data_IF_852604918932
#
_entry.id   IF_852604918932
#
_cell.length_a   1.000
_cell.length_b   1.000
_cell.length_c   1.000
_cell.angle_alpha   90.00
_cell.angle_beta   90.00
_cell.angle_gamma   90.00
#
_symmetry.space_group_name_H-M   'P 1'
#
loop_
_entity.id
_entity.type
_entity.pdbx_description
1 polymer ?
#
# COMPACT_ATOMS: atom_id res chain seq x y z
N UNK A 1 -19.35 -0.67 -7.94
CA UNK A 1 -17.69 -0.47 -7.20
C UNK A 1 -17.60 -0.38 -6.54
N UNK A 2 -16.57 -0.54 -5.37
CA UNK A 2 -16.10 -0.30 -4.18
C UNK A 2 -16.31 1.42 -4.63
N UNK A 3 -17.06 2.34 -2.78
CA UNK A 3 -17.47 3.79 -2.88
C UNK A 3 -16.48 4.39 -1.69
N UNK A 4 -16.01 3.18 -0.73
CA UNK A 4 -14.29 3.96 0.39
C UNK A 4 -13.26 4.50 -0.73
N UNK A 5 -13.24 3.88 -1.86
CA UNK A 5 -11.65 4.15 -2.63
C UNK A 5 -11.88 5.05 -3.82
N UNK A 6 -10.82 5.96 -3.95
CA UNK A 6 -11.11 7.11 -4.90
C UNK A 6 -12.33 7.56 -5.55
N UNK A 7 -12.80 8.01 -4.44
CA UNK A 7 -13.87 9.07 -3.85
C UNK A 7 -13.64 10.32 -4.77
N UNK A 8 -12.73 10.89 -4.73
CA UNK A 8 -12.31 11.93 -5.34
C UNK A 8 -12.78 12.69 -6.89
N UNK A 9 -12.77 13.96 -6.98
CA UNK A 9 -13.02 14.49 -8.67
C UNK A 9 -11.81 14.21 -9.49
N UNK A 10 -12.05 13.84 -10.69
CA UNK A 10 -11.25 13.30 -11.66
C UNK A 10 -10.66 14.56 -12.34
N UNK A 11 -9.05 14.08 -12.62
CA UNK A 11 -8.74 15.27 -12.75
C UNK A 11 -7.90 14.70 -14.30
N UNK A 12 -6.93 15.57 -15.04
CA UNK A 12 -6.27 15.09 -16.84
C UNK A 12 -5.56 14.15 -15.75
N UNK A 13 -5.05 13.18 -16.78
CA UNK A 13 -3.70 12.10 -16.43
C UNK A 13 -4.46 10.64 -16.05
N UNK A 14 -5.34 10.71 -15.00
CA UNK A 14 -6.51 9.74 -14.23
C UNK A 14 -6.78 9.07 -15.29
N UNK A 15 -6.42 7.42 -14.79
CA UNK A 15 -7.53 6.29 -15.64
C UNK A 15 -8.70 6.31 -15.62
N UNK A 16 -9.60 6.30 -16.21
CA UNK A 16 -11.18 6.02 -15.42
C UNK A 16 -11.66 5.35 -16.32
N UNK A 17 -12.98 4.77 -15.82
CA UNK A 17 -13.91 4.10 -16.57
C UNK A 17 -15.31 4.82 -16.77
N UNK A 18 -15.34 5.32 -17.72
CA UNK A 18 -16.98 6.64 -18.07
C UNK A 18 -17.87 5.30 -18.58
N UNK A 19 -19.15 5.18 -17.76
CA UNK A 19 -20.40 4.69 -18.09
C UNK A 19 -20.88 5.75 -18.78
N UNK A 20 -21.50 5.88 -20.11
CA UNK A 20 -22.49 6.61 -20.40
C UNK A 20 -23.90 6.28 -20.98
N UNK A 21 -24.74 6.79 -21.66
CA UNK A 21 -25.87 6.30 -21.87
C UNK A 21 -26.68 7.10 -23.41
N UNK A 22 -26.59 5.98 -23.95
CA UNK A 22 -26.92 7.11 -25.62
C UNK A 22 -28.14 5.77 -26.06
N UNK A 23 -29.03 6.51 -26.61
CA UNK A 23 -30.30 6.24 -26.83
C UNK A 23 -30.99 5.04 -26.02
N UNK A 24 -30.97 5.33 -24.96
CA UNK A 24 -31.33 4.06 -23.93
C UNK A 24 -30.59 2.98 -23.53
N UNK A 25 -29.37 2.96 -24.06
CA UNK A 25 -28.12 1.81 -23.99
C UNK A 25 -27.03 2.25 -23.39
N UNK A 26 -26.65 1.88 -22.44
CA UNK A 26 -25.23 1.61 -21.52
C UNK A 26 -23.61 1.11 -22.07
N UNK A 27 -23.35 2.12 -22.68
CA UNK A 27 -21.52 1.85 -22.56
C UNK A 27 -20.47 2.03 -22.37
N UNK A 28 -19.80 1.78 -21.75
CA UNK A 28 -18.56 2.05 -21.32
C UNK A 28 -17.12 2.75 -22.08
N UNK A 29 -16.32 3.38 -21.61
CA UNK A 29 -15.21 3.75 -22.14
C UNK A 29 -14.12 3.97 -21.25
N UNK A 30 -12.77 3.47 -21.17
CA UNK A 30 -12.01 3.17 -20.52
C UNK A 30 -10.85 4.31 -20.63
N UNK A 31 -10.21 4.52 -20.05
CA UNK A 31 -9.35 5.55 -20.35
C UNK A 31 -8.50 6.78 -19.37
N UNK A 32 -8.07 7.64 -20.22
CA UNK A 32 -7.02 8.16 -19.72
C UNK A 32 -7.84 9.28 -19.50
N UNK A 33 -8.31 10.41 -18.77
CA UNK A 33 -8.71 11.67 -18.73
C UNK A 33 -7.90 12.75 -19.71
N UNK A 34 -8.54 13.03 -20.44
CA UNK A 34 -6.98 14.32 -21.19
C UNK A 34 -7.74 15.80 -20.98
N UNK A 35 -9.44 16.02 -20.62
CA UNK A 35 -9.96 17.69 -20.08
C UNK A 35 -11.44 16.99 -19.55
N UNK A 36 -11.15 18.67 -18.03
CA UNK A 36 -12.23 18.27 -17.79
C UNK A 36 -13.17 19.81 -17.76
N UNK A 37 -14.17 19.72 -18.65
CA UNK A 37 -14.87 20.79 -18.82
C UNK A 37 -16.20 21.09 -18.47
N UNK A 38 -17.20 21.97 -18.25
CA UNK A 38 -18.37 21.85 -17.52
C UNK A 38 -19.05 21.36 -18.68
N UNK A 39 -19.21 21.69 -19.55
CA UNK A 39 -20.36 20.83 -20.52
C UNK A 39 -19.63 18.92 -21.28
N UNK A 40 -18.57 18.81 -21.01
CA UNK A 40 -17.80 17.59 -21.67
C UNK A 40 -16.63 16.97 -21.08
N UNK A 41 -16.07 15.77 -20.94
CA UNK A 41 -15.16 15.18 -20.52
C UNK A 41 -14.83 14.57 -21.87
N UNK A 42 -13.67 14.70 -21.96
CA UNK A 42 -12.90 14.06 -22.45
C UNK A 42 -11.45 13.36 -22.36
N UNK A 43 -11.55 11.77 -23.11
CA UNK A 43 -10.96 10.63 -22.49
C UNK A 43 -10.36 10.23 -23.39
N UNK A 44 -8.86 9.52 -23.64
CA UNK A 44 -8.22 9.00 -24.44
C UNK A 44 -8.44 7.65 -24.34
N UNK A 45 -9.25 6.64 -24.92
CA UNK A 45 -8.92 4.97 -24.92
C UNK A 45 -7.70 4.86 -24.71
N UNK A 46 -7.94 3.43 -23.60
CA UNK A 46 -6.42 2.78 -22.76
C UNK A 46 -5.71 1.59 -23.98
N UNK A 47 -4.34 1.85 -23.92
CA UNK A 47 -4.29 0.65 -24.32
C UNK A 47 -4.28 -0.55 -23.67
N UNK A 48 -4.11 -1.85 -24.10
CA UNK A 48 -3.77 -3.25 -23.19
C UNK A 48 -2.84 -2.99 -21.95
N UNK A 49 -3.95 -3.41 -20.86
CA UNK A 49 -2.83 -3.24 -19.56
C UNK A 49 -3.19 -1.97 -19.11
N UNK A 50 -4.15 -1.12 -19.62
CA UNK A 50 -4.25 0.34 -19.16
C UNK A 50 -2.93 1.00 -19.22
N UNK A 51 -2.84 0.74 -20.35
CA UNK A 51 -1.46 1.92 -20.41
C UNK A 51 -1.83 3.41 -21.15
N UNK A 52 -1.34 4.75 -21.53
CA UNK A 52 -1.67 5.33 -22.15
C UNK A 52 -1.88 5.31 -23.57
N UNK A 53 -2.39 5.77 -24.62
CA UNK A 53 -2.35 5.17 -26.05
C UNK A 53 -2.35 6.45 -26.97
N UNK A 54 -2.21 6.75 -28.34
CA UNK A 54 -2.12 7.26 -29.22
C UNK A 54 -3.88 7.11 -29.87
N UNK A 55 -5.25 6.69 -29.48
CA UNK A 55 -6.29 6.44 -30.20
C UNK A 55 -7.24 7.44 -30.16
N UNK A 56 -7.47 7.80 -31.13
CA UNK A 56 -8.78 9.51 -31.16
C UNK A 56 -9.36 9.24 -29.61
N UNK A 57 -9.26 10.55 -29.18
CA UNK A 57 -10.29 10.95 -27.95
C UNK A 57 -11.71 10.88 -28.21
N UNK A 58 -12.65 10.24 -27.46
CA UNK A 58 -13.75 10.43 -27.06
C UNK A 58 -14.22 11.87 -26.28
N UNK A 59 -14.84 12.11 -26.86
CA UNK A 59 -15.59 13.74 -26.32
C UNK A 59 -17.02 13.07 -25.70
N UNK A 60 -17.83 13.15 -24.57
CA UNK A 60 -18.63 13.08 -23.60
C UNK A 60 -19.34 13.76 -23.59
N UNK A 61 -20.34 14.31 -23.83
CA UNK A 61 -21.26 15.30 -23.04
C UNK A 61 -21.75 15.07 -22.18
N UNK A 62 -22.04 15.65 -20.75
CA UNK A 62 -22.25 15.59 -19.30
C UNK A 62 -23.49 15.07 -19.47
N UNK A 63 -24.36 15.29 -20.37
CA UNK A 63 -26.00 15.11 -20.07
C UNK A 63 -25.34 13.59 -20.59
N UNK A 64 -24.82 12.89 -20.96
CA UNK A 64 -24.66 11.47 -21.61
C UNK A 64 -23.88 10.52 -20.59
N UNK A 65 -23.13 11.42 -19.26
CA UNK A 65 -22.40 10.41 -18.54
C UNK A 65 -23.32 10.07 -17.17
N UNK A 66 -23.66 8.76 -17.20
CA UNK A 66 -24.18 8.00 -15.83
C UNK A 66 -23.39 8.00 -14.88
N UNK A 67 -22.09 7.60 -14.92
CA UNK A 67 -21.09 7.23 -13.74
C UNK A 67 -19.54 7.50 -14.94
N UNK A 68 -18.71 8.14 -13.55
CA UNK A 68 -17.62 8.32 -13.66
C UNK A 68 -16.70 7.70 -12.42
N UNK A 69 -15.54 6.45 -12.53
CA UNK A 69 -15.03 5.78 -11.78
C UNK A 69 -13.75 6.06 -11.75
N UNK A 70 -12.77 6.70 -10.94
CA UNK A 70 -11.27 6.35 -11.30
C UNK A 70 -10.89 5.11 -10.89
N UNK A 71 -9.78 4.74 -11.59
CA UNK A 71 -8.76 3.02 -11.73
C UNK A 71 -7.72 3.30 -11.29
N UNK A 72 -7.46 2.26 -10.60
CA UNK A 72 -5.74 2.18 -10.74
C UNK A 72 -5.33 2.60 -11.70
N UNK A 73 -3.85 3.54 -11.94
CA UNK A 73 -3.42 3.47 -12.66
C UNK A 73 -2.81 2.79 -13.98
N UNK A 74 -2.44 1.79 -13.26
CA UNK A 74 -2.34 0.41 -14.03
C UNK A 74 -3.64 -0.71 -13.85
N UNK A 75 -3.54 -1.93 -14.83
CA UNK A 75 -4.73 -2.73 -14.90
C UNK A 75 -4.10 -3.64 -13.43
N UNK A 76 -5.16 -4.44 -12.82
CA UNK A 76 -3.93 -4.86 -11.58
C UNK A 76 -5.21 -6.00 -11.64
N UNK A 77 -4.61 -7.03 -11.25
CA UNK A 77 -5.30 -8.64 -10.67
C UNK A 77 -5.48 -8.56 -9.60
N UNK A 78 -6.50 -9.50 -9.28
CA UNK A 78 -7.26 -9.56 -7.59
C UNK A 78 -5.68 -10.95 -7.14
N UNK A 79 -5.13 -11.39 -8.15
CA UNK A 79 -3.86 -12.16 -7.37
C UNK A 79 -2.86 -11.52 -7.32
N UNK A 80 -2.92 -10.49 -7.88
CA UNK A 80 -1.68 -9.35 -7.56
C UNK A 80 -1.59 -8.74 -6.27
N UNK A 81 -3.39 -8.37 -6.32
CA UNK A 81 -3.42 -7.64 -4.36
C UNK A 81 -3.23 -8.27 -3.50
N UNK A 82 -3.60 -10.14 -3.78
CA UNK A 82 -3.21 -10.80 -2.35
C UNK A 82 -2.03 -11.11 -2.44
N UNK A 83 -1.14 -11.08 -3.78
CA UNK A 83 0.26 -11.64 -3.36
C UNK A 83 1.46 -10.32 -2.47
N UNK A 84 0.74 -9.24 -2.75
CA UNK A 84 1.76 -8.01 -1.84
C UNK A 84 0.59 -8.42 -0.57
N UNK A 85 -0.41 -8.43 -0.45
CA UNK A 85 -1.22 -8.66 1.14
C UNK A 85 -0.32 -10.04 1.88
N UNK A 86 -0.46 -10.94 1.42
CA UNK A 86 0.67 -12.04 1.53
C UNK A 86 2.26 -11.47 2.25
N UNK A 87 2.81 -11.07 1.20
CA UNK A 87 4.26 -10.46 0.98
C UNK A 87 4.18 -9.21 2.32
N UNK A 88 3.20 -8.77 2.65
CA UNK A 88 3.06 -7.78 4.25
C UNK A 88 2.98 -8.49 5.00
N UNK A 89 1.65 -9.19 5.02
CA UNK A 89 1.64 -10.13 6.47
C UNK A 89 2.66 -10.94 6.60
N UNK A 90 3.86 -11.61 5.88
CA UNK A 90 5.06 -11.79 5.92
C UNK A 90 6.00 -11.57 6.48
N UNK A 91 5.75 -9.71 6.25
CA UNK A 91 6.39 -9.19 7.40
C UNK A 91 6.13 -8.29 8.29
N UNK A 92 5.04 -8.57 8.66
CA UNK A 92 4.56 -8.39 9.57
C UNK A 92 3.83 -9.42 10.62
N UNK A 93 4.52 -10.66 10.48
CA UNK A 93 3.46 -11.81 10.86
C UNK A 93 2.86 -11.57 12.11
N UNK A 94 3.26 -10.44 13.25
CA UNK A 94 2.36 -10.44 14.25
C UNK A 94 2.98 -11.23 15.60
N UNK A 95 2.86 -11.15 16.51
CA UNK A 95 2.90 -12.23 17.85
C UNK A 95 2.54 -13.42 17.77
N UNK A 96 1.24 -13.65 17.34
CA UNK A 96 0.22 -14.71 17.29
C UNK A 96 -0.19 -14.53 15.78
N UNK A 97 -0.43 -15.90 15.18
CA UNK A 97 -0.96 -15.60 13.75
C UNK A 97 -2.06 -16.76 13.39
N UNK A 98 -3.00 -16.79 12.63
CA UNK A 98 -3.96 -18.38 12.15
C UNK A 98 -4.92 -17.73 11.48
N UNK A 99 -4.59 -18.97 10.78
CA UNK A 99 -6.00 -18.87 9.68
C UNK A 99 -7.37 -18.97 10.03
N UNK A 100 -7.76 -18.37 9.80
CA UNK A 100 -9.64 -19.07 10.67
C UNK A 100 -9.80 -19.74 9.83
N UNK A 101 -11.00 -21.01 10.03
CA UNK A 101 -11.64 -22.01 9.69
C UNK A 101 -12.08 -22.64 8.38
N UNK A 102 -12.26 -21.50 8.22
CA UNK A 102 -12.53 -21.40 6.76
C UNK A 102 -11.30 -21.40 5.04
N UNK A 103 -9.73 -21.05 6.02
CA UNK A 103 -9.11 -20.61 5.05
C UNK A 103 -8.94 -19.71 4.47
N UNK A 104 -9.66 -18.28 4.86
CA UNK A 104 -10.08 -17.28 3.61
C UNK A 104 -9.16 -16.42 4.32
N UNK A 105 -9.04 -16.11 5.50
CA UNK A 105 -8.93 -15.04 6.19
C UNK A 105 -7.62 -15.57 7.16
N UNK A 106 -6.26 -14.85 7.29
CA UNK A 106 -5.01 -14.56 7.78
C UNK A 106 -5.67 -13.86 9.08
N UNK A 107 -5.44 -14.47 10.40
CA UNK A 107 -5.58 -13.69 11.90
C UNK A 107 -4.35 -13.03 11.95
N UNK A 108 -4.06 -11.68 12.73
CA UNK A 108 -2.46 -11.62 13.16
C UNK A 108 -2.81 -10.18 14.46
N UNK A 109 -2.11 -10.54 15.54
CA UNK A 109 -2.32 -9.93 16.45
C UNK A 109 -0.68 -9.56 16.70
N UNK A 110 -0.71 -8.96 16.94
CA UNK A 110 0.56 -7.89 17.46
C UNK A 110 0.50 -7.00 18.63
N UNK A 111 1.41 -6.20 19.24
CA UNK A 111 1.61 -5.09 19.83
C UNK A 111 0.04 -4.29 20.58
N UNK A 112 -0.72 -4.45 19.43
CA UNK A 112 -1.75 -3.25 19.53
C UNK A 112 -1.62 -1.73 19.28
N UNK A 113 -0.39 -1.71 18.77
CA UNK A 113 0.37 -0.33 18.67
C UNK A 113 0.24 -0.06 17.03
N UNK A 114 0.98 -1.01 16.57
CA UNK A 114 1.29 -1.08 15.22
C UNK A 114 0.12 -1.39 14.43
N UNK A 115 -0.84 -0.81 13.55
CA UNK A 115 -2.07 -1.19 12.80
C UNK A 115 -1.22 -2.27 11.83
N UNK A 116 -0.30 -2.33 11.37
CA UNK A 116 0.57 -3.31 10.46
C UNK A 116 0.56 -4.58 10.83
N UNK A 117 0.86 -4.57 12.37
CA UNK A 117 0.59 -6.07 12.88
C UNK A 117 -1.05 -6.76 13.16
N UNK A 118 -1.61 -5.77 12.95
CA UNK A 118 -2.90 -6.21 14.03
C UNK A 118 -3.84 -6.07 12.86
N UNK A 119 -4.52 -6.98 12.34
CA UNK A 119 -5.48 -6.94 11.57
C UNK A 119 -5.91 -8.41 10.76
N UNK A 120 -7.60 -8.89 10.38
CA UNK A 120 -7.86 -9.98 9.67
C UNK A 120 -7.71 -9.44 8.28
N UNK A 121 -6.49 -10.45 7.77
CA UNK A 121 -6.87 -9.94 6.10
C UNK A 121 -6.96 -11.15 5.46
N UNK A 122 -8.00 -10.51 4.02
CA UNK A 122 -8.31 -11.70 3.52
C UNK A 122 -7.66 -12.33 2.07
N UNK A 123 -6.67 -13.23 2.55
CA UNK A 123 -5.99 -13.65 1.94
C UNK A 123 -6.39 -14.87 0.74
N UNK A 124 -7.67 -15.74 1.45
CA UNK A 124 -8.08 -16.68 0.86
C UNK A 124 -8.25 -16.60 -0.64
N UNK A 125 -7.92 -16.96 -1.74
CA UNK A 125 -8.25 -17.26 -3.44
C UNK A 125 -10.10 -16.85 -3.02
N UNK A 126 -10.70 -17.40 -2.30
CA UNK A 126 -12.47 -17.52 -2.27
C UNK A 126 -12.76 -16.83 -1.99
N UNK A 127 -12.08 -15.96 -0.91
CA UNK A 127 -12.54 -14.46 0.05
C UNK A 127 -13.97 -14.04 -0.54
N UNK A 128 -14.01 -13.38 -1.57
CA UNK A 128 -14.81 -12.71 -2.38
C UNK A 128 -16.06 -13.17 -2.06
N UNK A 129 -15.93 -14.48 -2.03
CA UNK A 129 -17.41 -15.16 -2.13
C UNK A 129 -18.48 -15.99 -0.84
N UNK A 130 -17.36 -16.03 0.34
CA UNK A 130 -17.76 -16.36 1.79
C UNK A 130 -18.07 -14.83 2.48
N UNK A 131 -18.55 -15.18 3.54
CA UNK A 131 -19.03 -14.37 4.22
C UNK A 131 -17.60 -13.92 5.40
N UNK A 132 -17.42 -12.81 5.69
CA UNK A 132 -16.46 -12.48 6.88
C UNK A 132 -16.74 -13.46 8.27
N UNK A 133 -15.52 -14.35 8.83
CA UNK A 133 -15.92 -14.77 10.05
C UNK A 133 -16.00 -14.32 11.69
N UNK A 134 -17.07 -13.20 11.48
CA UNK A 134 -16.92 -12.48 12.71
C UNK A 134 -16.97 -12.59 14.15
N UNK A 135 -17.20 -13.82 14.12
CA UNK A 135 -17.21 -14.78 15.53
C UNK A 135 -15.77 -15.27 15.92
N UNK A 136 -15.32 -15.92 14.72
CA UNK A 136 -13.76 -16.20 15.08
C UNK A 136 -12.90 -15.26 14.80
N UNK A 137 -12.82 -13.88 14.24
CA UNK A 137 -11.59 -12.98 14.41
C UNK A 137 -12.33 -12.29 15.34
N UNK A 138 -13.53 -12.14 16.02
CA UNK A 138 -13.32 -11.49 17.63
C UNK A 138 -12.89 -12.10 19.00
N UNK A 139 -13.21 -13.49 18.73
CA UNK A 139 -12.91 -14.05 19.80
C UNK A 139 -11.44 -14.06 19.99
N UNK A 140 -10.44 -13.96 18.14
CA UNK A 140 -9.10 -13.74 18.09
C UNK A 140 -8.66 -12.49 18.95
N UNK A 141 -9.69 -11.68 18.76
CA UNK A 141 -9.01 -10.60 18.81
C UNK A 141 -9.06 -10.05 20.30
N UNK A 142 -10.35 -10.60 20.85
CA UNK A 142 -10.55 -10.68 22.43
C UNK A 142 -9.19 -11.36 23.46
N UNK A 143 -9.01 -12.69 22.79
CA UNK A 143 -7.82 -13.26 23.72
C UNK A 143 -6.75 -12.63 23.64
N UNK A 144 -6.36 -11.43 22.52
CA UNK A 144 -5.43 -10.78 23.29
C UNK A 144 -5.39 -9.59 23.26
N UNK A 145 -6.63 -9.20 23.93
CA UNK A 145 -7.03 -7.59 24.69
C UNK A 145 -6.55 -6.84 23.51
N UNK A 146 -7.42 -7.16 22.13
CA UNK A 146 -7.24 -6.37 20.97
C UNK A 146 -8.68 -6.00 20.24
N UNK A 147 -9.41 -4.63 20.33
CA UNK A 147 -10.01 -4.53 19.35
C UNK A 147 -10.10 -5.37 18.01
N UNK A 148 -11.24 -5.81 17.21
CA UNK A 148 -11.42 -6.75 16.13
C UNK A 148 -11.18 -5.74 15.26
N UNK A 149 -10.40 -5.79 14.02
CA UNK A 149 -9.98 -5.06 13.24
C UNK A 149 -9.78 -6.23 11.60
N UNK A 150 -10.23 -5.64 10.81
CA UNK A 150 -10.32 -6.47 9.29
C UNK A 150 -9.58 -5.55 8.46
N UNK A 151 -8.86 -5.93 7.70
CA UNK A 151 -8.13 -5.09 6.23
C UNK A 151 -9.07 -5.42 4.98
N UNK A 152 -9.00 -4.08 4.38
CA UNK A 152 -10.57 -3.94 3.03
C UNK A 152 -9.42 -3.77 1.70
N UNK A 153 -8.84 -4.53 1.43
CA UNK A 153 -7.82 -4.14 -0.21
C UNK A 153 -9.28 -4.35 -0.81
N UNK A 154 -8.78 -3.07 -1.91
CA UNK A 154 -9.88 -2.19 -3.26
C UNK A 154 -9.91 -3.87 -3.87
N UNK A 155 -10.89 -4.40 -4.46
CA UNK A 155 -11.68 -5.80 -5.32
C UNK A 155 -11.52 -6.61 -4.19
N UNK A 156 -10.68 -7.31 -3.18
CA UNK A 156 -10.57 -8.44 -2.95
C UNK A 156 -11.36 -8.77 -1.59
N UNK A 157 -11.74 -7.47 -1.04
CA UNK A 157 -12.07 -6.70 0.24
C UNK A 157 -13.73 -6.65 0.86
N UNK A 158 -14.44 -7.06 -1.14
CA UNK A 158 -16.16 -6.41 -0.70
C UNK A 158 -16.70 -6.94 0.44
N UNK A 159 -16.74 -8.09 0.96
CA UNK A 159 -17.45 -8.99 2.46
C UNK A 159 -16.77 -8.15 3.50
N UNK A 160 -15.51 -7.75 3.66
CA UNK A 160 -15.01 -6.71 4.76
C UNK A 160 -15.32 -5.45 4.77
N UNK A 161 -15.80 -4.64 3.23
CA UNK A 161 -16.45 -3.40 3.28
C UNK A 161 -18.00 -3.56 3.29
N UNK A 162 -18.67 -4.44 3.10
CA UNK A 162 -20.32 -4.62 3.75
C UNK A 162 -19.99 -4.45 5.01
N UNK A 163 -19.32 -5.42 5.93
CA UNK A 163 -19.41 -5.37 7.43
C UNK A 163 -19.15 -4.21 7.89
N UNK A 164 -18.01 -3.48 7.29
CA UNK A 164 -17.50 -2.20 7.61
C UNK A 164 -18.73 -1.06 7.24
N UNK A 165 -19.64 -1.60 7.06
CA UNK A 165 -21.05 -0.32 7.17
C UNK A 165 -21.83 -1.08 7.88
N UNK A 166 -21.96 -1.61 8.54
CA UNK A 166 -23.16 -2.21 9.86
C UNK A 166 -22.52 -1.16 11.18
N UNK A 167 -23.52 -1.17 11.83
CA UNK A 167 -23.35 -0.08 12.95
C UNK A 167 -22.18 -1.09 14.00
N UNK A 168 -21.16 -0.12 14.62
CA UNK A 168 -20.11 0.01 15.35
C UNK A 168 -19.16 -0.35 14.78
N UNK A 169 -18.36 -0.25 13.43
CA UNK A 169 -17.42 -0.61 12.81
C UNK A 169 -17.05 0.94 11.93
N UNK A 170 -15.98 1.35 12.39
CA UNK A 170 -15.15 2.05 12.32
C UNK A 170 -14.42 2.41 11.40
N UNK A 171 -14.37 3.11 10.24
CA UNK A 171 -13.54 3.09 9.30
C UNK A 171 -12.00 3.89 9.32
N UNK A 172 -10.90 3.12 9.02
CA UNK A 172 -9.58 4.00 9.17
C UNK A 172 -9.22 4.56 8.16
N UNK A 173 -7.81 5.38 7.79
CA UNK A 173 -7.61 6.06 6.60
C UNK A 173 -7.57 5.65 5.50
N UNK A 174 -7.50 6.25 4.50
CA UNK A 174 -7.14 5.07 3.01
C UNK A 174 -5.90 5.29 2.87
N UNK A 175 -5.38 3.80 2.75
CA UNK A 175 -3.86 3.70 2.33
C UNK A 175 -3.59 3.37 1.09
N UNK A 176 -2.65 3.62 0.87
CA UNK A 176 -2.28 3.63 -0.93
C UNK A 176 -1.34 2.38 -0.64
N UNK A 177 -1.54 1.61 -1.36
CA UNK A 177 -0.41 0.42 -1.95
C UNK A 177 0.42 0.99 -3.23
N UNK A 178 1.70 1.19 -3.13
CA UNK A 178 2.62 1.71 -3.96
C UNK A 178 3.44 0.08 -4.68
N UNK A 179 3.66 0.14 -6.06
CA UNK A 179 4.72 -1.09 -6.67
C UNK A 179 5.26 -0.30 -7.74
N UNK A 180 6.87 -1.26 -7.42
CA UNK A 180 7.95 -0.90 -8.35
C UNK A 180 8.13 -2.24 -8.95
N UNK A 181 9.03 -2.31 -10.18
CA UNK A 181 9.89 -3.25 -10.93
C UNK A 181 11.06 -3.05 -10.67
N UNK A 182 11.93 -3.95 -10.05
CA UNK A 182 13.59 -3.40 -9.96
C UNK A 182 14.33 -3.94 -11.25
N UNK A 183 13.72 -3.91 -12.25
CA UNK A 183 14.57 -4.38 -13.86
C UNK A 183 14.97 -3.33 -14.53
N UNK A 184 14.45 -1.52 -13.38
CA UNK A 184 15.77 -0.34 -13.81
C UNK A 184 15.84 0.07 -12.47
N UNK A 185 17.21 0.25 -12.34
CA UNK A 185 17.23 0.58 -10.96
C UNK A 185 17.96 1.95 -10.85
N UNK A 186 17.53 3.29 -10.12
CA UNK A 186 18.07 4.54 -10.03
C UNK A 186 19.33 4.50 -9.96
N UNK A 187 20.64 5.48 -10.09
CA UNK A 187 21.69 5.46 -9.60
C UNK A 187 21.28 6.42 -8.17
N UNK A 188 22.49 5.70 -7.09
CA UNK A 188 22.51 7.21 -6.53
C UNK A 188 23.94 7.83 -6.46
N UNK A 189 23.30 9.41 -6.12
CA UNK A 189 24.61 10.38 -5.73
C UNK A 189 25.70 9.96 -4.85
N UNK A 190 26.63 10.38 -5.31
CA UNK A 190 27.56 10.31 -4.11
C UNK A 190 27.42 11.96 -3.30
N UNK A 191 27.82 11.32 -1.71
CA UNK A 191 27.67 12.06 -0.91
C UNK A 191 27.29 11.79 0.66
N UNK A 192 26.44 10.88 0.94
CA UNK A 192 26.14 10.16 2.05
C UNK A 192 26.46 8.68 2.24
N UNK A 193 27.13 8.59 3.29
CA UNK A 193 27.51 6.98 3.81
C UNK A 193 26.12 5.82 3.62
N UNK A 194 25.58 5.09 3.04
CA UNK A 194 24.59 4.39 3.15
C UNK A 194 25.78 2.81 3.91
N UNK A 195 24.39 2.34 5.06
CA UNK A 195 24.68 1.00 5.77
C UNK A 195 23.07 0.87 6.17
N UNK A 196 23.31 -1.23 5.87
CA UNK A 196 22.53 -1.66 6.12
C UNK A 196 22.83 -2.51 7.22
N UNK A 197 21.97 -2.91 8.50
CA UNK A 197 22.56 -3.65 9.30
C UNK A 197 21.19 -4.67 9.57
N UNK A 198 22.19 -5.81 9.90
CA UNK A 198 20.77 -7.11 10.70
C UNK A 198 19.87 -6.53 11.81
N UNK A 199 20.36 -5.89 12.00
CA UNK A 199 19.56 -5.22 13.40
C UNK A 199 19.18 -3.88 13.48
N UNK A 200 18.71 -2.99 13.70
CA UNK A 200 18.71 -1.32 14.16
C UNK A 200 19.20 -1.54 15.62
N UNK A 201 19.97 -0.16 16.14
CA UNK A 201 20.72 -0.03 17.57
C UNK A 201 19.79 1.28 17.83
N UNK A 202 20.33 1.94 18.86
CA UNK A 202 19.50 2.65 19.38
C UNK A 202 19.55 4.16 18.66
N UNK A 203 20.21 4.69 18.06
CA UNK A 203 20.45 5.90 17.04
C UNK A 203 18.83 5.72 16.18
N UNK A 204 18.93 4.34 15.70
CA UNK A 204 17.93 4.13 14.36
C UNK A 204 16.72 3.76 15.31
N UNK A 205 16.56 3.47 16.03
CA UNK A 205 15.44 3.78 17.29
C UNK A 205 14.50 4.35 17.32
N UNK A 206 15.83 5.43 17.94
CA UNK A 206 15.24 6.41 18.75
C UNK A 206 14.65 7.65 17.41
N UNK A 207 15.23 7.83 15.95
CA UNK A 207 14.93 8.23 14.69
C UNK A 207 13.31 8.10 14.60
N UNK A 208 12.57 6.60 15.04
CA UNK A 208 11.59 6.22 14.21
C UNK A 208 10.38 6.65 14.77
N UNK A 209 9.33 7.09 14.20
CA UNK A 209 8.61 7.59 14.71
C UNK A 209 7.21 6.98 14.15
N UNK A 210 6.17 6.82 14.54
CA UNK A 210 4.49 5.81 14.02
C UNK A 210 3.78 7.35 13.87
N UNK A 211 3.43 8.14 13.32
CA UNK A 211 2.13 8.93 12.96
C UNK A 211 3.09 10.27 13.26
N UNK A 212 4.07 10.28 13.90
CA UNK A 212 4.92 11.02 14.11
C UNK A 212 4.81 11.30 15.58
N UNK A 213 4.64 10.20 16.09
CA UNK A 213 4.58 9.95 17.79
C UNK A 213 5.84 8.81 18.45
N UNK A 214 6.65 8.84 18.78
CA UNK A 214 7.46 8.27 19.35
C UNK A 214 6.78 6.56 19.74
N UNK A 215 7.29 5.44 19.29
CA UNK A 215 6.71 3.94 19.80
C UNK A 215 7.15 3.63 21.25
N UNK A 216 6.33 3.28 21.95
CA UNK A 216 7.03 2.47 23.02
C UNK A 216 8.03 1.03 22.88
N UNK A 217 8.98 1.47 23.55
CA UNK A 217 10.13 0.29 23.31
C UNK A 217 9.21 -1.27 23.08
N UNK A 218 8.28 -1.73 23.29
CA UNK A 218 7.96 -3.42 22.42
C UNK A 218 7.84 -2.84 21.37
N UNK A 219 6.78 -1.94 20.96
CA UNK A 219 6.39 -1.69 19.48
C UNK A 219 7.80 -2.14 18.83
N UNK A 220 8.57 -1.13 19.58
CA UNK A 220 10.20 -0.96 18.73
C UNK A 220 10.40 -2.34 18.52
N UNK A 221 11.00 -2.93 19.33
CA UNK A 221 11.39 -4.42 19.39
C UNK A 221 10.32 -5.71 18.45
N UNK A 222 9.20 -5.10 18.45
CA UNK A 222 8.37 -6.17 17.04
C UNK A 222 9.62 -5.58 15.91
N UNK A 223 10.13 -4.72 15.66
CA UNK A 223 10.50 -4.60 14.19
C UNK A 223 11.48 -5.56 14.23
N UNK A 224 12.30 -5.47 14.97
CA UNK A 224 13.46 -6.62 15.54
C UNK A 224 13.15 -7.67 14.91
N UNK A 225 12.14 -8.48 15.31
CA UNK A 225 11.94 -9.96 15.37
C UNK A 225 12.09 -10.63 14.18
N UNK A 226 11.85 -11.94 14.25
CA UNK A 226 12.53 -12.62 12.91
C UNK A 226 11.05 -13.11 11.86
N UNK A 227 11.23 -12.58 10.47
CA UNK A 227 10.04 -12.82 9.75
C UNK A 227 10.54 -14.13 9.13
N UNK A 228 9.54 -14.75 8.17
CA UNK A 228 10.20 -15.48 7.24
C UNK A 228 10.36 -15.14 5.78
N UNK A 229 11.65 -14.40 5.80
CA UNK A 229 12.29 -13.79 4.82
C UNK A 229 13.31 -13.07 5.39
N UNK A 230 14.09 -12.47 5.00
CA UNK A 230 15.14 -11.07 5.25
C UNK A 230 14.75 -10.28 5.80
N UNK A 231 15.76 -9.65 6.75
CA UNK A 231 15.47 -7.97 6.81
C UNK A 231 16.53 -7.28 7.30
N UNK A 232 16.86 -6.17 6.80
CA UNK A 232 17.89 -5.32 7.19
C UNK A 232 16.91 -3.51 7.05
N UNK A 233 18.02 -3.11 8.02
CA UNK A 233 17.91 -1.66 9.10
C UNK A 233 18.57 -0.57 8.16
N UNK A 234 18.33 -0.03 6.75
CA UNK A 234 19.04 0.58 5.91
C UNK A 234 18.53 2.30 6.93
N UNK A 235 19.79 3.05 6.74
CA UNK A 235 20.42 4.19 7.01
C UNK A 235 21.51 4.82 6.22
N UNK A 236 21.35 5.97 6.22
CA UNK A 236 22.39 7.21 5.82
C UNK A 236 23.01 8.01 6.40
N UNK A 237 24.05 7.84 6.68
CA UNK A 237 25.22 8.71 7.19
C UNK A 237 25.68 10.13 7.21
N UNK A 238 25.64 11.22 7.88
CA UNK A 238 26.17 12.31 8.03
C UNK A 238 27.47 11.88 7.43
N UNK A 239 28.76 12.80 7.11
CA UNK A 239 30.27 12.85 7.25
C UNK A 239 30.33 12.62 8.74
N UNK A 240 29.91 13.72 9.37
CA UNK A 240 29.86 13.28 10.98
C UNK A 240 29.79 12.34 11.32
N UNK A 241 29.27 11.24 10.93
CA UNK A 241 28.64 10.09 11.22
C UNK A 241 27.86 9.75 11.97
N UNK A 242 26.58 11.06 11.84
CA UNK A 242 25.05 11.10 12.63
C UNK A 242 24.67 10.67 11.35
N UNK A 243 23.31 9.74 12.38
CA UNK A 243 22.12 9.04 11.18
C UNK A 243 21.21 10.12 10.82
N UNK A 244 21.28 10.59 9.33
CA UNK A 244 20.26 11.43 8.86
C UNK A 244 18.84 10.75 8.55
N UNK A 245 18.85 9.52 8.44
CA UNK A 245 17.50 8.77 7.19
C UNK A 245 17.89 7.09 7.74
N UNK A 246 16.20 6.69 7.91
CA UNK A 246 16.45 5.39 8.42
C UNK A 246 15.64 4.89 7.45
N UNK A 247 15.12 3.40 6.94
CA UNK A 247 13.87 2.54 6.42
C UNK A 247 14.41 1.13 6.90
N UNK A 248 13.29 0.60 7.21
CA UNK A 248 13.17 -1.08 7.27
C UNK A 248 12.69 -1.68 6.31
N UNK A 249 13.94 -3.02 5.21
CA UNK A 249 13.36 -3.09 4.28
C UNK A 249 13.17 -5.08 4.68
N UNK A 250 12.29 -4.99 4.07
CA UNK A 250 12.14 -6.88 4.11
C UNK A 250 12.11 -7.29 2.64
N UNK A 251 12.08 -8.68 2.60
CA UNK A 251 12.65 -9.49 1.55
C UNK A 251 11.17 -10.56 1.79
N UNK A 252 10.34 -10.85 1.40
CA UNK A 252 9.61 -11.55 1.33
C UNK A 252 8.88 -12.49 0.23
N UNK A 253 8.35 -13.25 0.35
CA UNK A 253 7.76 -14.27 -1.25
C UNK A 253 6.23 -14.51 -0.98
N UNK A 254 5.99 -13.85 -2.21
CA UNK A 254 3.95 -14.58 -2.48
C UNK A 254 4.40 -15.18 -4.03
N UNK A 255 3.43 -16.24 -3.81
CA UNK A 255 3.89 -17.01 -5.27
C UNK A 255 4.96 -17.35 -5.44
N UNK A 256 5.51 -17.05 -6.61
CA UNK A 256 6.88 -16.88 -7.72
C UNK A 256 7.39 -15.98 -7.19
N UNK A 257 7.14 -14.64 -6.66
CA UNK A 257 7.32 -13.47 -6.52
C UNK A 257 8.36 -13.35 -5.30
N UNK A 258 9.56 -12.34 -5.62
CA UNK A 258 10.01 -12.39 -4.07
C UNK A 258 9.98 -10.70 -3.80
N UNK A 259 9.40 -10.21 -2.72
CA UNK A 259 9.09 -8.38 -2.63
C UNK A 259 10.24 -8.07 -1.77
N UNK A 260 10.54 -6.39 -2.41
CA UNK A 260 11.13 -5.68 -1.22
C UNK A 260 10.30 -5.38 -0.63
N UNK A 261 9.70 -4.87 0.60
CA UNK A 261 8.73 -4.22 1.46
C UNK A 261 9.82 -3.30 2.10
N UNK A 262 9.25 -2.05 2.03
CA UNK A 262 9.59 -0.84 2.69
C UNK A 262 8.71 -1.01 3.82
N UNK A 263 9.16 -0.29 5.07
CA UNK A 263 8.66 0.43 6.22
C UNK A 263 9.41 1.36 6.87
N UNK A 264 8.73 1.82 7.78
CA UNK A 264 9.89 3.08 8.78
C UNK A 264 10.63 3.68 8.14
N UNK A 265 10.05 4.29 7.03
CA UNK A 265 10.89 5.41 6.26
C UNK A 265 10.89 7.12 7.44
N UNK A 266 11.77 7.47 7.18
CA UNK A 266 11.78 8.71 8.41
C UNK A 266 13.43 9.38 7.99
N UNK A 267 13.26 10.90 7.71
CA UNK A 267 14.32 11.58 7.37
C UNK A 267 14.25 12.40 8.98
N UNK A 268 15.28 12.89 9.82
CA UNK A 268 15.42 13.62 10.31
C UNK A 268 15.53 14.66 10.02
N UNK A 269 14.66 15.83 11.01
CA UNK A 269 13.70 16.72 10.90
C UNK A 269 14.86 18.19 10.09
N UNK A 270 16.24 18.49 10.53
CA UNK A 270 17.35 19.06 9.78
C UNK A 270 17.58 19.14 8.92
N UNK A 271 17.54 17.67 8.41
CA UNK A 271 17.63 16.84 6.58
C UNK A 271 16.78 16.96 6.11
N UNK A 272 15.73 16.89 6.20
CA UNK A 272 14.38 16.91 5.19
C UNK A 272 14.57 18.23 4.01
N UNK A 273 13.72 17.52 2.99
CA UNK A 273 13.69 18.34 1.67
C UNK A 273 15.31 18.43 0.93
N UNK A 274 16.10 18.23 1.30
CA UNK A 274 17.57 17.89 0.68
C UNK A 274 18.01 16.55 -0.02
N UNK A 275 16.53 15.57 -0.21
CA UNK A 275 16.97 14.40 -1.33
C UNK A 275 17.30 13.30 -0.14
N UNK A 276 17.51 13.46 0.65
CA UNK A 276 18.19 12.33 1.82
C UNK A 276 16.89 11.02 1.46
N UNK A 277 15.96 11.26 1.54
CA UNK A 277 14.70 10.32 1.63
C UNK A 277 14.57 9.63 0.02
N UNK A 278 15.16 10.39 -1.15
CA UNK A 278 15.29 9.84 -2.37
C UNK A 278 16.12 8.89 -2.49
N UNK A 279 17.49 9.53 -1.99
CA UNK A 279 18.64 8.42 -1.88
C UNK A 279 18.75 7.27 -1.03
N UNK A 280 18.24 7.64 -0.04
CA UNK A 280 18.05 6.30 1.18
C UNK A 280 17.03 5.41 0.09
N UNK A 281 16.08 5.63 -0.59
CA UNK A 281 14.92 4.59 -1.08
C UNK A 281 16.25 3.59 -2.01
N UNK A 282 17.01 4.31 -3.00
CA UNK A 282 17.67 4.37 -4.41
C UNK A 282 18.73 3.28 -3.94
N UNK A 283 19.41 3.41 -2.37
CA UNK A 283 20.16 2.33 -1.48
C UNK A 283 19.46 0.85 -1.68
N UNK A 284 18.14 1.16 -0.77
CA UNK A 284 17.44 -0.21 -0.44
C UNK A 284 16.72 -0.52 -1.26
N UNK A 285 16.50 0.26 -2.62
CA UNK A 285 16.41 -0.71 -4.08
C UNK A 285 17.47 -1.82 -4.75
N UNK A 286 18.45 -0.71 -4.48
CA UNK A 286 19.46 -1.82 -5.37
C UNK A 286 19.68 -3.26 -4.00
N UNK A 287 19.41 -2.65 -2.71
CA UNK A 287 19.79 -3.89 -1.18
C UNK A 287 19.15 -5.04 -1.81
N UNK A 288 18.00 -4.69 -2.03
CA UNK A 288 16.87 -5.83 -2.36
C UNK A 288 16.99 -6.46 -3.44
N UNK A 289 17.05 -6.03 -4.58
CA UNK A 289 17.72 -6.56 -5.78
C UNK A 289 18.81 -7.43 -5.77
N UNK A 290 19.80 -7.14 -5.18
CA UNK A 290 20.98 -7.85 -4.51
C UNK A 290 20.49 -8.65 -3.74
N UNK A 291 19.30 -8.44 -2.93
CA UNK A 291 18.71 -10.00 -2.01
C UNK A 291 17.82 -10.60 -3.05
N UNK A 292 17.53 -10.55 -4.13
CA UNK A 292 16.98 -11.94 -5.39
C UNK A 292 15.36 -11.23 -5.34
N UNK A 293 14.99 -9.94 -4.82
CA UNK A 293 13.71 -9.09 -5.23
C UNK A 293 13.90 -8.89 -6.45
N UNK A 294 12.67 -9.32 -6.65
CA UNK A 294 11.94 -8.44 -8.23
C UNK A 294 11.18 -7.52 -8.88
N UNK A 295 10.60 -7.02 -7.65
CA UNK A 295 9.15 -5.66 -7.01
C UNK A 295 9.68 -5.45 -5.67
N UNK A 296 9.46 -4.14 -5.45
CA UNK A 296 8.93 -3.64 -4.22
C UNK A 296 7.81 -3.24 -3.80
N UNK A 297 7.19 -2.82 -2.64
CA UNK A 297 5.77 -2.54 -2.37
C UNK A 297 6.28 -1.43 -1.29
N UNK A 298 4.99 -0.62 -0.95
CA UNK A 298 4.94 -0.17 0.34
C UNK A 298 3.76 0.71 0.59
N UNK A 299 3.35 1.17 1.53
CA UNK A 299 1.97 1.39 2.07
C UNK A 299 2.34 2.91 2.63
N UNK A 300 0.96 3.99 1.79
CA UNK A 300 1.18 5.62 2.38
C UNK A 300 0.14 5.73 2.49
N UNK A 301 -0.04 6.34 3.82
CA UNK A 301 -1.47 7.07 3.95
C UNK A 301 -1.85 7.88 3.09
N UNK A 302 -3.15 8.38 2.35
CA UNK A 302 -3.26 8.69 0.89
C UNK A 302 -3.31 10.11 1.48
N UNK A 303 -3.28 10.94 2.32
CA UNK A 303 -2.75 12.36 2.46
C UNK A 303 -1.38 12.69 3.11
N UNK A 304 -0.71 12.13 3.24
CA UNK A 304 0.92 11.89 2.50
C UNK A 304 1.59 12.51 1.32
N UNK A 305 0.92 13.42 1.27
CA UNK A 305 1.50 13.97 -0.33
C UNK A 305 3.18 13.84 -0.50
N UNK A 306 3.68 14.49 0.84
CA UNK A 306 4.99 14.46 0.26
C UNK A 306 5.84 13.42 0.43
N UNK A 307 5.39 12.09 1.07
CA UNK A 307 5.79 10.69 0.87
C UNK A 307 5.13 10.09 -0.55
N UNK A 308 3.96 10.42 -0.86
CA UNK A 308 3.59 9.96 -2.25
C UNK A 308 4.66 10.22 -3.38
N UNK A 309 5.10 11.65 -3.50
CA UNK A 309 6.14 11.95 -4.13
C UNK A 309 7.49 11.66 -4.25
N UNK A 310 7.74 11.55 -2.93
CA UNK A 310 9.22 10.75 -2.95
C UNK A 310 9.38 9.62 -3.37
N UNK A 311 7.98 8.63 -3.28
CA UNK A 311 7.78 7.38 -3.74
C UNK A 311 8.09 7.48 -5.40
N UNK A 312 7.19 8.46 -6.05
CA UNK A 312 6.87 8.70 -7.57
C UNK A 312 8.09 8.80 -7.68
N UNK A 313 8.80 9.10 -7.10
CA UNK A 313 10.48 9.96 -7.74
C UNK A 313 11.58 8.60 -7.88
N UNK A 314 11.25 8.09 -6.91
CA UNK A 314 12.06 6.32 -7.03
C UNK A 314 11.30 5.43 -8.09
N UNK A 315 9.98 6.13 -8.65
CA UNK A 315 9.28 5.29 -10.05
C UNK A 315 8.02 4.49 -9.47
N UNK A 316 7.94 4.28 -8.31
CA UNK A 316 6.89 3.32 -7.79
C UNK A 316 5.21 4.01 -8.18
N UNK A 317 4.56 3.20 -8.78
CA UNK A 317 3.21 3.67 -9.13
C UNK A 317 2.21 3.24 -8.40
N UNK A 318 0.84 3.59 -7.93
CA UNK A 318 -0.07 2.93 -7.50
C UNK A 318 -0.86 1.96 -7.81
N UNK A 319 -0.88 0.81 -6.86
CA UNK A 319 -0.83 -0.75 -7.46
C UNK A 319 -2.37 -0.70 -6.87
N UNK A 320 -3.17 -0.60 -5.79
CA UNK A 320 -3.92 -0.70 -5.06
C UNK A 320 -4.44 0.47 -3.75
N UNK A 321 -5.47 0.55 -3.26
CA UNK A 321 -5.82 1.04 -1.83
C UNK A 321 -6.45 0.02 -0.91
N UNK A 322 -6.05 0.29 0.08
CA UNK A 322 -6.96 -0.52 1.12
C UNK A 322 -7.31 0.34 2.33
N UNK A 323 -8.28 0.14 3.14
CA UNK A 323 -8.50 0.69 4.45
C UNK A 323 -8.96 -0.27 5.65
N UNK A 324 -8.54 -0.40 6.67
CA UNK A 324 -9.02 -0.82 8.16
C UNK A 324 -10.22 -0.58 8.41
N UNK A 325 -11.05 -1.48 9.12
CA UNK A 325 -12.65 -1.27 9.83
C UNK A 325 -11.58 -2.00 10.85
N UNK A 326 -12.40 -0.98 12.17
CA UNK A 326 -12.19 -1.65 13.82
C UNK A 326 -13.23 -1.66 14.63
N UNK A 327 -14.00 -2.52 15.47
CA UNK A 327 -14.88 -2.78 16.18
C UNK A 327 -14.65 -2.88 17.98
N UNK A 328 -14.79 -2.05 18.46
CA UNK A 328 -14.42 -1.89 19.65
C UNK A 328 -15.03 -3.02 20.76
#
# INVERSE_FOLDING_TARGET
>A
MSYIFRSDEVSPGERVVVRRVIENAHTDVIGHVVSVGDDELVIRPQEVGGYPSFLPEVRIPRAEIHIVKKLSPRRVRNSEIRDIEIAYSEAFPGIEHAWASDGQWLLRAGDGITERSNSAAPLGPSVVFTPVPVDEITAFYARHNLPAKVLIPERIGKQAERLALERGWELGPEIIVMTRDLTDLPQADEGAAFRIDAQPDRDWLDLYHFRGQPLPEQALNLLREKINGHMGFGRLLAPSGETIAITRGTITTAGSTQYLGYSAVEVASAYRHQGFGTQLGIHMLAWGAQSGATKAYLQVIASNAAGIGLYEKLGFVEHHRHRYASIA
#
